data_IF_669876399624
#
_entry.id   IF_669876399624
#
_cell.length_a   1.000
_cell.length_b   1.000
_cell.length_c   1.000
_cell.angle_alpha   90.00
_cell.angle_beta   90.00
_cell.angle_gamma   90.00
#
_symmetry.space_group_name_H-M   'P 1'
#
loop_
_entity.id
_entity.type
_entity.pdbx_description
1 polymer ?
#
# COMPACT_ATOMS: atom_id res chain seq x y z
N UNK A 1 -46.90 -18.96 -36.61
CA UNK A 1 -45.75 -18.11 -36.58
C UNK A 1 -44.70 -18.43 -35.11
N UNK A 2 -43.36 -18.56 -35.79
CA UNK A 2 -42.53 -19.39 -35.16
C UNK A 2 -41.43 -17.89 -34.84
N UNK A 3 -41.69 -18.20 -32.83
CA UNK A 3 -40.73 -17.00 -32.69
C UNK A 3 -38.68 -17.62 -32.26
N UNK A 4 -38.12 -17.20 -32.77
CA UNK A 4 -36.61 -17.45 -32.50
C UNK A 4 -36.05 -16.54 -31.44
N UNK A 5 -35.83 -17.24 -30.38
CA UNK A 5 -35.37 -16.45 -29.37
C UNK A 5 -34.22 -16.79 -30.06
N UNK A 6 -33.53 -15.52 -29.78
CA UNK A 6 -31.89 -15.27 -30.42
C UNK A 6 -31.19 -15.23 -28.64
N UNK A 7 -30.21 -15.94 -28.44
CA UNK A 7 -29.49 -15.96 -27.41
C UNK A 7 -28.62 -14.47 -27.09
N UNK A 8 -28.82 -14.14 -25.88
CA UNK A 8 -28.01 -12.95 -25.43
C UNK A 8 -26.80 -12.92 -25.75
N UNK A 9 -26.47 -12.36 -27.00
CA UNK A 9 -24.60 -12.10 -26.67
C UNK A 9 -23.64 -12.07 -25.56
N UNK A 10 -23.27 -13.22 -25.03
CA UNK A 10 -22.52 -13.23 -24.12
C UNK A 10 -21.44 -12.21 -24.56
N UNK A 11 -21.19 -10.76 -23.39
CA UNK A 11 -20.15 -10.25 -23.39
C UNK A 11 -18.82 -10.70 -23.11
N UNK A 12 -18.15 -11.26 -23.90
CA UNK A 12 -16.64 -11.23 -23.00
C UNK A 12 -16.43 -9.91 -22.41
N UNK A 13 -15.80 -10.78 -21.12
CA UNK A 13 -15.40 -9.35 -20.47
C UNK A 13 -14.25 -8.90 -21.25
N UNK A 14 -14.41 -7.32 -21.02
CA UNK A 14 -13.42 -6.81 -21.50
C UNK A 14 -12.09 -6.64 -20.81
N UNK A 15 -11.26 -7.02 -21.53
CA UNK A 15 -9.87 -6.95 -20.92
C UNK A 15 -9.64 -5.98 -20.44
N UNK A 16 -9.42 -5.38 -18.81
CA UNK A 16 -9.39 -4.23 -18.23
C UNK A 16 -7.81 -4.10 -18.48
N UNK A 17 -8.14 -2.77 -18.79
CA UNK A 17 -6.48 -2.08 -19.57
C UNK A 17 -5.80 -1.96 -17.79
N UNK A 18 -4.93 -2.27 -17.96
CA UNK A 18 -3.98 -2.45 -16.76
C UNK A 18 -3.96 -0.81 -15.91
N UNK A 19 -4.19 -1.25 -14.82
CA UNK A 19 -4.36 0.48 -14.00
C UNK A 19 -3.25 1.14 -14.05
N UNK A 20 -3.28 2.28 -14.27
CA UNK A 20 -2.04 3.42 -14.36
C UNK A 20 -1.24 3.44 -13.25
N UNK A 21 0.09 3.22 -13.39
CA UNK A 21 0.70 3.47 -11.54
C UNK A 21 0.52 4.67 -11.30
N UNK A 22 0.52 5.01 -9.83
CA UNK A 22 0.31 6.40 -9.38
C UNK A 22 1.78 7.16 -9.22
N UNK A 23 2.04 7.96 -9.56
CA UNK A 23 2.87 9.05 -10.24
C UNK A 23 3.39 9.52 -8.58
N UNK A 24 4.47 9.65 -8.35
CA UNK A 24 4.74 9.85 -6.99
C UNK A 24 5.75 10.57 -7.54
N UNK A 25 6.79 11.38 -6.04
CA UNK A 25 7.24 12.46 -5.88
C UNK A 25 8.85 11.60 -7.26
N UNK A 26 9.37 12.54 -7.81
CA UNK A 26 10.39 11.85 -8.84
C UNK A 26 11.43 11.36 -7.75
N UNK A 27 11.90 11.43 -6.31
CA UNK A 27 12.84 10.89 -5.34
C UNK A 27 12.47 9.61 -5.29
N UNK A 28 10.80 9.20 -5.16
CA UNK A 28 10.56 7.74 -4.59
C UNK A 28 9.85 7.14 -5.94
N UNK A 29 9.81 6.31 -5.86
CA UNK A 29 9.29 5.17 -6.67
C UNK A 29 7.91 5.39 -7.18
N UNK A 30 7.26 5.13 -8.46
CA UNK A 30 6.08 4.39 -8.65
C UNK A 30 5.33 3.74 -7.93
N UNK A 31 3.95 3.81 -7.45
CA UNK A 31 3.46 2.92 -7.15
C UNK A 31 2.23 2.31 -8.17
N UNK A 32 2.59 0.81 -8.12
CA UNK A 32 1.83 -0.19 -9.39
C UNK A 32 0.42 -0.89 -7.76
N UNK A 33 -0.89 -0.14 -8.84
CA UNK A 33 -1.95 -0.92 -8.08
C UNK A 33 -1.89 -2.63 -8.32
N UNK A 34 -1.57 -3.16 -9.28
CA UNK A 34 -1.26 -4.71 -9.30
C UNK A 34 -0.51 -4.92 -8.74
N UNK A 35 0.80 -4.82 -8.58
CA UNK A 35 1.66 -5.07 -7.43
C UNK A 35 1.16 -4.47 -5.90
N UNK A 36 0.48 -3.55 -5.70
CA UNK A 36 -0.03 -3.60 -3.88
C UNK A 36 -0.87 -5.17 -4.07
N UNK A 37 -1.83 -4.98 -4.91
CA UNK A 37 -2.84 -6.48 -4.99
C UNK A 37 -1.88 -7.56 -4.52
N UNK A 38 -1.03 -8.12 -5.79
CA UNK A 38 -0.32 -8.98 -5.88
C UNK A 38 0.82 -9.23 -4.47
N UNK A 39 0.95 -8.39 -4.08
CA UNK A 39 2.24 -8.44 -2.62
C UNK A 39 1.43 -7.87 -1.32
N UNK A 40 0.05 -7.70 -1.11
CA UNK A 40 -0.65 -7.78 -0.10
C UNK A 40 -2.47 -8.14 -0.64
N UNK A 41 -2.49 -9.09 0.29
CA UNK A 41 -3.83 -9.64 0.47
C UNK A 41 -4.54 -8.34 0.54
N UNK A 42 -5.43 -7.70 -0.20
CA UNK A 42 -6.77 -6.99 -0.35
C UNK A 42 -7.92 -7.96 -0.36
N UNK A 43 -9.16 -7.80 0.43
CA UNK A 43 -10.41 -8.18 0.16
C UNK A 43 -10.91 -7.95 -1.35
N UNK A 44 -11.49 -9.29 -1.98
CA UNK A 44 -11.72 -8.85 -3.15
C UNK A 44 -12.84 -7.96 -3.84
N UNK A 45 -13.64 -7.34 -2.75
CA UNK A 45 -14.46 -6.16 -2.88
C UNK A 45 -14.10 -4.76 -2.81
N UNK A 46 -12.51 -4.67 -2.35
CA UNK A 46 -12.40 -3.24 -2.68
C UNK A 46 -12.13 -2.94 -4.12
N UNK A 47 -12.57 -1.44 -4.59
CA UNK A 47 -12.63 -1.36 -6.13
C UNK A 47 -11.26 -0.74 -5.94
N UNK A 48 -10.70 -0.94 -7.54
CA UNK A 48 -9.37 0.33 -7.70
C UNK A 48 -8.98 1.37 -7.53
N UNK A 49 -10.69 2.09 -7.52
CA UNK A 49 -10.51 3.55 -7.33
C UNK A 49 -10.41 4.12 -5.65
N UNK A 50 -10.58 3.09 -5.27
CA UNK A 50 -11.13 2.86 -3.34
C UNK A 50 -9.54 2.64 -2.87
N UNK A 51 -8.89 1.51 -3.20
CA UNK A 51 -7.05 1.00 -3.48
C UNK A 51 -6.35 2.31 -3.61
N UNK A 52 -6.71 3.07 -5.34
CA UNK A 52 -5.66 4.19 -5.59
C UNK A 52 -5.85 5.50 -4.43
N UNK A 53 -7.09 5.17 -3.81
CA UNK A 53 -7.20 6.98 -3.02
C UNK A 53 -6.37 6.74 -1.59
N UNK A 54 -6.43 5.31 -1.13
CA UNK A 54 -5.93 4.55 0.08
C UNK A 54 -4.26 4.52 -0.45
N UNK A 55 -3.50 4.29 -1.42
CA UNK A 55 -2.27 4.37 -1.28
C UNK A 55 -1.94 5.83 -1.78
N UNK A 56 -2.61 6.85 -2.94
CA UNK A 56 -2.35 7.80 -2.80
C UNK A 56 -2.33 8.91 -1.03
N UNK A 57 -3.50 8.29 -0.37
CA UNK A 57 -2.98 9.01 1.19
C UNK A 57 -1.66 8.30 2.25
N UNK A 58 -1.13 6.78 1.90
CA UNK A 58 -0.18 6.19 2.33
C UNK A 58 0.91 6.91 1.60
N UNK A 59 1.11 7.17 0.40
CA UNK A 59 2.46 7.80 -0.11
C UNK A 59 2.33 9.13 0.50
N UNK A 60 1.42 10.05 0.42
CA UNK A 60 1.82 11.22 1.24
C UNK A 60 2.44 11.46 2.79
N UNK A 61 1.41 9.83 3.42
CA UNK A 61 2.46 10.12 4.67
C UNK A 61 3.79 9.44 4.94
N UNK A 62 4.18 8.62 4.14
CA UNK A 62 5.14 8.19 4.00
C UNK A 62 6.68 9.19 3.67
N UNK A 63 5.76 10.00 2.66
CA UNK A 63 7.00 10.79 1.98
C UNK A 63 7.17 12.42 2.77
N UNK A 64 6.04 12.22 3.65
CA UNK A 64 6.06 13.21 4.63
C UNK A 64 7.42 13.07 5.92
N UNK A 65 6.97 11.96 6.60
CA UNK A 65 7.65 10.66 7.35
C UNK A 65 9.43 10.97 7.09
N UNK A 66 9.34 10.42 5.84
CA UNK A 66 10.96 10.58 5.13
C UNK A 66 11.37 12.21 4.76
N UNK A 67 10.82 13.42 4.56
CA UNK A 67 10.76 14.37 4.27
C UNK A 67 12.43 14.69 5.02
N UNK A 68 12.67 15.01 6.30
CA UNK A 68 13.76 15.53 6.48
C UNK A 68 15.04 14.43 6.09
N UNK A 69 15.05 13.19 5.83
CA UNK A 69 15.97 12.01 5.61
C UNK A 69 16.03 12.45 3.90
N UNK A 70 14.75 12.53 3.28
CA UNK A 70 14.90 13.24 2.02
C UNK A 70 15.89 14.33 1.45
N UNK A 71 15.53 15.22 2.74
CA UNK A 71 16.38 16.66 2.71
C UNK A 71 17.61 16.72 2.67
N UNK A 72 18.57 15.71 3.58
CA UNK A 72 19.90 15.22 3.56
C UNK A 72 20.18 14.17 2.73
N UNK A 73 19.54 13.34 1.67
CA UNK A 73 20.13 12.74 1.04
C UNK A 73 20.04 13.63 -0.52
N UNK A 74 19.38 14.83 -0.65
CA UNK A 74 19.70 15.74 -1.87
C UNK A 74 20.87 16.75 -1.48
N UNK A 75 21.08 16.85 -0.37
CA UNK A 75 21.73 18.13 0.03
C UNK A 75 23.15 17.14 -0.18
N UNK A 76 23.16 15.64 0.02
CA UNK A 76 24.27 15.04 -0.31
C UNK A 76 24.82 14.79 -1.78
N UNK A 77 23.79 15.31 -2.98
CA UNK A 77 23.89 15.16 -4.23
C UNK A 77 23.21 14.05 -4.53
N UNK A 78 22.37 13.34 -3.60
CA UNK A 78 21.55 11.87 -4.42
C UNK A 78 20.32 12.19 -4.79
N UNK A 79 19.79 12.06 -5.87
CA UNK A 79 18.51 12.23 -6.61
C UNK A 79 17.57 11.50 -7.07
N UNK A 80 17.22 10.32 -6.30
CA UNK A 80 16.30 9.39 -5.98
C UNK A 80 16.71 8.39 -4.95
N UNK A 81 15.58 7.84 -5.05
CA UNK A 81 15.99 7.01 -3.15
C UNK A 81 16.82 5.59 -3.92
N UNK A 82 16.51 5.50 -5.08
CA UNK A 82 17.23 4.08 -5.71
C UNK A 82 18.74 4.24 -5.37
N UNK A 83 19.20 5.27 -5.35
CA UNK A 83 20.83 6.13 -5.21
C UNK A 83 21.09 6.12 -4.10
N UNK A 84 20.53 5.86 -2.88
CA UNK A 84 20.65 5.70 -1.55
C UNK A 84 21.63 4.82 -1.05
N UNK A 85 22.66 4.54 -0.67
CA UNK A 85 23.72 3.35 -0.41
C UNK A 85 22.70 2.54 0.45
N UNK A 86 22.16 1.63 -0.39
CA UNK A 86 22.02 0.49 0.67
C UNK A 86 22.05 -0.99 -0.06
N UNK A 87 22.11 -2.46 0.48
CA UNK A 87 22.07 -3.86 0.11
C UNK A 87 21.25 -3.55 -1.16
N UNK A 88 21.46 -4.61 -2.05
CA UNK A 88 20.47 -4.82 -3.13
C UNK A 88 20.02 -6.48 -2.55
N UNK A 89 18.85 -6.96 -3.14
CA UNK A 89 17.98 -8.08 -2.60
C UNK A 89 16.86 -7.95 -4.04
N UNK A 90 17.05 -9.24 -4.83
CA UNK A 90 16.60 -9.42 -6.18
C UNK A 90 17.05 -8.64 -6.98
N UNK A 91 18.29 -7.74 -7.07
CA UNK A 91 18.63 -6.66 -8.03
C UNK A 91 18.16 -5.76 -8.00
N UNK A 92 17.18 -5.45 -6.83
CA UNK A 92 16.75 -4.02 -6.22
C UNK A 92 17.12 -3.77 -4.89
N UNK A 93 17.44 -2.36 -4.91
CA UNK A 93 17.74 -1.23 -3.73
C UNK A 93 16.69 -2.26 -2.09
N UNK A 94 17.29 -2.32 -0.89
CA UNK A 94 16.09 -2.60 -0.05
C UNK A 94 15.44 -1.70 0.39
N UNK A 95 15.84 -0.37 0.62
CA UNK A 95 15.06 0.90 0.35
C UNK A 95 13.76 1.03 -0.28
N UNK A 96 14.40 0.55 -1.67
CA UNK A 96 13.04 0.90 -2.32
C UNK A 96 11.37 -0.53 -1.91
N UNK A 97 12.07 -1.52 -1.41
CA UNK A 97 11.36 -2.62 -1.10
C UNK A 97 10.28 -2.05 0.43
N UNK A 98 11.91 -1.57 1.25
CA UNK A 98 11.21 -0.95 2.38
C UNK A 98 9.82 0.27 2.05
N UNK A 99 10.38 0.92 1.14
CA UNK A 99 8.97 2.29 0.81
C UNK A 99 7.97 1.33 0.67
N UNK A 100 7.68 0.64 -0.46
CA UNK A 100 6.73 -0.26 -1.06
C UNK A 100 6.29 -1.12 -0.16
N UNK A 101 6.58 -1.33 0.93
CA UNK A 101 6.29 -2.63 2.11
C UNK A 101 5.55 -1.12 3.39
N UNK A 102 6.15 -0.17 3.17
CA UNK A 102 5.57 1.14 4.64
C UNK A 102 4.35 1.65 3.61
N UNK A 103 4.34 1.61 2.59
CA UNK A 103 2.82 2.38 1.55
C UNK A 103 1.77 1.49 1.56
N UNK A 104 2.48 0.18 1.01
CA UNK A 104 1.29 -1.27 1.31
C UNK A 104 0.75 -1.24 2.61
N UNK A 105 1.29 -1.11 3.81
CA UNK A 105 1.00 -1.54 5.36
C UNK A 105 -0.01 -0.24 5.13
N UNK A 106 0.42 0.90 5.38
CA UNK A 106 -0.34 1.91 5.88
C UNK A 106 -1.85 1.55 5.09
N UNK A 107 -1.78 1.76 3.74
CA UNK A 107 -2.69 1.92 2.82
C UNK A 107 -3.95 0.78 3.56
N UNK A 108 -3.41 -0.76 3.49
CA UNK A 108 -4.33 -1.92 3.93
C UNK A 108 -4.80 -1.43 5.79
N UNK A 109 -3.91 -1.09 6.28
CA UNK A 109 -4.53 -0.66 8.05
C UNK A 109 -5.42 0.40 7.90
N UNK A 110 -5.48 1.56 6.98
CA UNK A 110 -6.63 2.19 6.99
C UNK A 110 -7.60 1.64 6.09
N UNK A 111 -7.29 1.12 5.00
CA UNK A 111 -9.01 0.23 5.02
C UNK A 111 -9.59 -0.88 5.97
N UNK A 112 -8.88 -1.52 6.39
CA UNK A 112 -9.69 -2.50 7.20
C UNK A 112 -10.12 -1.51 8.37
N UNK A 113 -9.68 -0.17 8.91
CA UNK A 113 -10.44 0.65 9.77
C UNK A 113 -11.59 0.63 8.71
N UNK A 114 -12.00 1.25 7.83
CA UNK A 114 -12.89 2.04 7.19
C UNK A 114 -13.51 1.05 7.08
N UNK A 115 -13.59 -0.11 6.66
CA UNK A 115 -14.38 -1.30 6.48
C UNK A 115 -15.45 -1.77 7.82
N UNK A 116 -14.49 -1.35 9.07
CA UNK A 116 -15.13 -1.96 10.48
C UNK A 116 -16.11 -0.63 10.52
N UNK A 117 -15.82 0.45 10.02
CA UNK A 117 -17.26 1.11 10.60
C UNK A 117 -18.46 0.98 9.59
N UNK A 118 -18.53 0.37 8.36
CA UNK A 118 -19.43 -0.34 7.85
C UNK A 118 -20.22 -1.15 8.03
N UNK A 119 -19.79 -2.22 8.85
CA UNK A 119 -20.62 -3.94 9.24
C UNK A 119 -21.80 -3.51 10.77
N UNK A 120 -22.14 -2.64 10.66
CA UNK A 120 -23.42 -2.45 12.02
C UNK A 120 -23.36 -3.30 11.82
N UNK A 121 -23.83 -4.82 11.76
CA UNK A 121 -24.18 -6.14 11.82
C UNK A 121 -23.61 -6.49 13.53
N UNK A 122 -24.10 -7.44 13.98
CA UNK A 122 -23.72 -8.42 15.31
C UNK A 122 -22.54 -9.39 14.95
N UNK A 123 -22.77 -9.74 13.39
CA UNK A 123 -21.35 -10.78 12.59
C UNK A 123 -20.59 -9.44 12.28
N UNK A 124 -20.44 -8.42 11.93
CA UNK A 124 -19.83 -7.43 11.73
C UNK A 124 -19.06 -7.12 12.85
N UNK A 125 -19.67 -6.74 14.17
CA UNK A 125 -18.69 -6.76 15.35
C UNK A 125 -17.82 -7.42 15.58
N UNK A 126 -18.04 -8.78 15.36
CA UNK A 126 -17.10 -9.99 15.67
C UNK A 126 -15.97 -9.72 14.69
N UNK A 127 -16.31 -9.49 13.28
CA UNK A 127 -15.06 -9.45 12.28
C UNK A 127 -14.26 -8.05 12.94
N UNK A 128 -14.76 -6.76 13.39
CA UNK A 128 -14.11 -5.39 13.55
C UNK A 128 -13.21 -6.20 14.64
N UNK A 129 -13.72 -6.62 15.65
CA UNK A 129 -12.77 -7.11 16.52
C UNK A 129 -11.25 -7.87 16.53
N UNK A 130 -11.45 -9.19 15.46
CA UNK A 130 -10.31 -9.88 14.97
C UNK A 130 -9.75 -8.77 13.43
N UNK A 131 -10.18 -7.77 13.03
CA UNK A 131 -9.27 -7.05 12.60
C UNK A 131 -8.58 -6.21 13.07
N UNK A 132 -9.28 -5.82 13.99
CA UNK A 132 -8.19 -4.67 14.83
C UNK A 132 -6.75 -4.81 15.29
N UNK A 133 -6.28 -5.80 16.01
CA UNK A 133 -4.93 -6.48 16.03
C UNK A 133 -4.00 -6.61 14.57
N UNK A 134 -4.83 -6.57 13.51
CA UNK A 134 -4.26 -6.45 11.97
C UNK A 134 -3.78 -5.60 11.27
N UNK A 135 -4.61 -4.26 11.75
CA UNK A 135 -4.45 -2.73 11.69
C UNK A 135 -3.55 -2.16 12.66
N UNK A 136 -3.65 -2.29 13.26
CA UNK A 136 -2.53 -2.21 14.65
C UNK A 136 -0.71 -3.07 14.12
N UNK A 137 -0.65 -4.04 13.76
CA UNK A 137 0.19 -4.98 13.33
C UNK A 137 0.87 -3.83 11.86
N UNK A 138 0.00 -4.02 10.74
CA UNK A 138 0.42 -3.16 9.76
C UNK A 138 0.84 -1.81 9.93
N UNK A 139 0.30 -1.20 10.90
CA UNK A 139 1.07 0.24 11.47
C UNK A 139 2.13 -0.02 11.46
N UNK A 140 2.50 -0.83 12.30
CA UNK A 140 3.79 -1.06 13.48
C UNK A 140 4.61 -1.62 12.13
N UNK A 141 4.24 -2.72 10.90
CA UNK A 141 5.44 -2.79 10.42
C UNK A 141 5.42 -1.60 9.07
N UNK A 142 4.71 -0.70 8.64
CA UNK A 142 5.00 0.45 8.31
C UNK A 142 5.41 1.33 8.89
N UNK A 143 5.95 1.28 10.32
CA UNK A 143 6.72 2.34 11.01
C UNK A 143 8.04 1.84 11.16
N UNK A 144 8.43 0.61 11.37
CA UNK A 144 9.54 -0.27 10.79
C UNK A 144 10.02 -0.31 9.39
N UNK A 145 9.29 -0.35 8.80
CA UNK A 145 9.86 0.16 7.13
C UNK A 145 10.34 0.98 7.14
N UNK A 146 9.65 2.40 7.34
CA UNK A 146 10.04 4.01 7.21
C UNK A 146 11.48 3.42 8.06
N UNK A 147 11.45 3.01 9.47
CA UNK A 147 13.03 3.46 10.76
C UNK A 147 14.07 2.23 9.43
N UNK A 148 13.69 1.19 8.54
CA UNK A 148 14.32 0.86 8.64
C UNK A 148 15.28 1.62 7.04
N UNK A 149 14.00 2.33 6.10
CA UNK A 149 14.50 3.05 5.00
C UNK A 149 15.43 4.13 5.56
N UNK A 150 15.17 4.59 6.89
CA UNK A 150 16.16 6.06 7.46
C UNK A 150 17.44 5.03 7.92
N UNK A 151 17.58 3.94 7.96
CA UNK A 151 18.54 3.42 9.03
C UNK A 151 18.61 3.84 10.41
N UNK A 152 17.52 3.76 11.23
CA UNK A 152 17.05 4.28 12.57
C UNK A 152 17.05 2.61 12.92
N UNK A 153 17.85 2.67 14.38
CA UNK A 153 17.34 1.05 14.83
C UNK A 153 16.11 1.35 15.79
N UNK A 154 15.64 0.01 15.37
CA UNK A 154 14.05 -0.88 16.06
C UNK A 154 14.33 -0.12 18.16
N UNK A 155 13.35 0.59 18.33
CA UNK A 155 13.44 0.63 19.61
C UNK A 155 12.05 0.12 19.98
N UNK A 156 12.47 -1.00 21.06
CA UNK A 156 11.02 -1.13 21.36
C UNK A 156 11.36 -0.75 23.33
N UNK A 157 10.56 0.45 23.51
CA UNK A 157 10.37 0.29 24.69
C UNK A 157 9.06 -0.25 25.82
N UNK A 158 9.74 -0.79 26.58
CA UNK A 158 9.40 -2.10 27.67
C UNK A 158 9.64 -0.87 28.88
N UNK A 159 7.79 -0.44 29.02
CA UNK A 159 7.25 0.32 30.53
C UNK A 159 7.73 -1.15 31.43
N UNK A 160 8.70 -1.07 32.88
CA UNK A 160 9.14 -1.93 33.18
C UNK A 160 8.46 -0.99 34.61
#
# INVERSE_FOLDING_TARGET
MSFVSTPPLSRTPAEAEPAKPIKNDPFYPDVSLEHARDTIRFDGTITDARLRHELLAAIAEVNDELRSARAAWRDAGITCLADVPADQLDGESVRLQHYRRAVYCLAKATLIERYRDYDTTGDGARRADELEPQGDELRRDARWAISDIIGRPRMTVELI
#
